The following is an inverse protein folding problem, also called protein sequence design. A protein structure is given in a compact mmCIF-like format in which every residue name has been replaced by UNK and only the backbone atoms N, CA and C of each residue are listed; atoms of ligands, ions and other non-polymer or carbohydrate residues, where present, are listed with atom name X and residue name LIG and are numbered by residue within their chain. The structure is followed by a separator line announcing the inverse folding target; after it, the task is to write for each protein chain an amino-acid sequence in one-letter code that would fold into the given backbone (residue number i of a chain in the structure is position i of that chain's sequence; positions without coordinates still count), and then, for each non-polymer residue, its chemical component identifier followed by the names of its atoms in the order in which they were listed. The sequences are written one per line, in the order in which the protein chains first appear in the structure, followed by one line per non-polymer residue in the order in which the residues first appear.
data_IF_241912066948
#
_entry.id   IF_241912066948
#
_cell.length_a   1.000
_cell.length_b   1.000
_cell.length_c   1.000
_cell.angle_alpha   90.00
_cell.angle_beta   90.00
_cell.angle_gamma   90.00
#
_symmetry.space_group_name_H-M   'P 1'
#
loop_
_entity.id
_entity.type
_entity.pdbx_description
1 polymer ?
#
# COMPACT_ATOMS: atom_id res chain seq x y z
N UNK A 1 21.30 19.98 108.46
CA UNK A 1 21.69 20.00 106.84
C UNK A 1 20.94 19.72 105.75
N UNK A 2 20.87 20.69 104.67
CA UNK A 2 19.88 20.75 103.69
C UNK A 2 20.13 19.44 102.68
N UNK A 3 19.21 19.31 101.42
CA UNK A 3 19.12 20.12 100.38
C UNK A 3 17.64 20.41 100.55
N UNK A 4 17.75 21.28 99.79
CA UNK A 4 16.09 21.86 99.07
C UNK A 4 15.42 21.02 97.93
N UNK A 5 14.42 21.62 97.40
CA UNK A 5 14.29 22.00 95.80
C UNK A 5 13.12 22.98 95.89
N UNK A 6 13.81 24.23 94.87
CA UNK A 6 13.07 25.36 94.00
C UNK A 6 12.08 25.26 93.06
N UNK A 7 11.17 23.52 93.04
CA UNK A 7 10.64 23.30 91.92
C UNK A 7 8.95 23.27 92.48
N UNK A 8 8.66 23.76 94.26
CA UNK A 8 7.21 23.93 94.09
C UNK A 8 6.75 25.49 94.56
N UNK A 9 7.70 26.64 94.11
CA UNK A 9 7.03 27.60 94.15
C UNK A 9 6.35 28.16 92.68
N UNK A 10 6.31 27.53 92.17
CA UNK A 10 6.03 28.15 89.97
C UNK A 10 4.50 27.78 90.48
N UNK A 11 3.95 27.09 91.97
CA UNK A 11 2.10 26.62 91.86
C UNK A 11 1.33 27.78 92.81
N UNK A 12 1.62 28.92 93.38
CA UNK A 12 0.83 29.72 93.78
C UNK A 12 0.97 31.21 93.59
N UNK A 13 0.55 31.27 92.19
CA UNK A 13 0.08 32.69 91.41
C UNK A 13 0.09 33.57 92.69
N UNK A 14 0.44 34.70 92.40
CA UNK A 14 0.42 36.15 93.00
C UNK A 14 1.35 36.95 93.14
N UNK A 15 2.37 37.51 92.49
CA UNK A 15 2.08 39.38 92.65
C UNK A 15 2.34 40.33 91.08
N UNK A 16 1.80 41.06 90.98
CA UNK A 16 1.32 42.26 89.77
C UNK A 16 2.79 42.93 90.25
N UNK A 17 3.22 43.90 89.05
CA UNK A 17 3.63 45.45 89.24
C UNK A 17 3.07 45.70 87.62
N UNK A 18 2.31 46.97 87.58
CA UNK A 18 2.00 48.01 86.76
C UNK A 18 3.16 48.70 86.20
N UNK A 19 3.04 49.30 84.95
CA UNK A 19 3.66 50.20 84.73
C UNK A 19 3.04 50.23 83.35
N UNK A 20 1.82 51.58 82.80
CA UNK A 20 1.47 52.27 81.97
C UNK A 20 2.32 52.86 81.01
N UNK A 21 2.54 53.53 80.10
CA UNK A 21 2.59 54.72 79.58
C UNK A 21 2.51 54.69 77.93
N UNK A 22 2.12 55.71 77.22
CA UNK A 22 1.20 55.69 76.21
C UNK A 22 2.49 56.58 74.70
N UNK A 23 2.21 55.71 73.74
CA UNK A 23 2.91 56.64 72.66
C UNK A 23 1.77 56.28 71.26
N UNK A 24 1.41 57.54 71.04
CA UNK A 24 0.17 57.48 69.67
C UNK A 24 1.36 57.29 68.47
N UNK A 25 0.59 56.66 67.37
CA UNK A 25 1.37 55.92 66.53
C UNK A 25 -0.38 56.54 64.94
N UNK A 26 -0.11 57.19 64.28
CA UNK A 26 -1.06 57.09 63.13
C UNK A 26 -1.40 56.13 62.50
N UNK A 27 -2.36 55.25 62.60
CA UNK A 27 -2.53 53.71 62.27
C UNK A 27 -2.85 54.04 60.90
N UNK A 28 -2.38 53.80 59.83
CA UNK A 28 -2.83 54.02 58.39
C UNK A 28 -3.42 52.72 58.09
N UNK A 29 -4.65 52.14 58.08
CA UNK A 29 -4.95 50.52 58.16
C UNK A 29 -5.24 50.57 56.51
N UNK A 30 -3.91 49.51 56.89
CA UNK A 30 -3.25 48.67 55.47
C UNK A 30 -4.59 48.18 54.50
N UNK A 31 -5.48 48.84 53.01
CA UNK A 31 -6.29 48.08 52.43
C UNK A 31 -5.62 47.54 51.17
N UNK A 32 -6.47 46.56 50.97
CA UNK A 32 -6.08 46.03 49.28
C UNK A 32 -6.40 47.12 48.49
N UNK A 33 -5.69 47.42 47.37
CA UNK A 33 -6.03 48.21 46.34
C UNK A 33 -6.97 47.64 45.06
N UNK A 34 -7.19 46.42 45.16
CA UNK A 34 -7.79 46.03 44.43
C UNK A 34 -9.67 45.83 44.84
N UNK A 35 -9.96 45.34 46.05
CA UNK A 35 -11.14 45.15 47.01
C UNK A 35 -11.15 45.81 47.98
N UNK A 36 -10.35 46.74 48.31
CA UNK A 36 -10.68 47.39 49.69
C UNK A 36 -10.65 47.19 51.04
N UNK A 37 -10.16 45.30 50.67
CA UNK A 37 -10.49 44.78 51.97
C UNK A 37 -9.07 44.81 53.08
N UNK A 38 -9.04 45.24 54.97
CA UNK A 38 -8.25 45.16 55.70
C UNK A 38 -7.51 43.99 55.43
N UNK A 39 -5.56 44.24 54.87
CA UNK A 39 -4.43 43.54 54.87
C UNK A 39 -4.27 42.71 56.30
N UNK A 40 -4.71 43.59 57.61
CA UNK A 40 -4.32 43.28 58.76
C UNK A 40 -4.18 44.72 59.77
N UNK A 41 -4.22 45.09 60.92
CA UNK A 41 -4.08 45.84 61.80
C UNK A 41 -2.90 46.62 61.50
N UNK A 42 -2.23 47.56 62.09
CA UNK A 42 -1.33 47.89 62.08
C UNK A 42 -0.20 47.77 63.17
N UNK A 43 0.34 46.75 63.18
CA UNK A 43 1.06 46.18 64.40
C UNK A 43 1.53 44.90 64.66
N UNK A 44 2.39 44.15 63.33
CA UNK A 44 2.66 43.04 63.70
C UNK A 44 3.83 42.98 62.21
N UNK A 45 5.05 43.82 62.33
CA UNK A 45 6.10 43.17 61.77
C UNK A 45 6.93 42.65 63.07
N UNK A 46 6.67 41.22 63.27
CA UNK A 46 7.61 40.01 63.56
C UNK A 46 7.66 39.06 62.46
N UNK A 47 8.79 38.39 62.28
CA UNK A 47 9.29 37.54 61.15
C UNK A 47 8.74 36.44 61.76
N UNK A 48 7.56 35.45 61.84
CA UNK A 48 7.18 34.54 62.47
C UNK A 48 6.30 33.77 61.10
N UNK A 49 6.29 32.19 61.15
CA UNK A 49 5.74 31.73 60.02
C UNK A 49 4.36 31.25 60.79
N UNK A 50 3.58 31.12 59.85
CA UNK A 50 2.14 30.62 59.89
C UNK A 50 0.56 31.64 60.40
N UNK A 51 0.45 32.44 60.16
CA UNK A 51 -0.80 32.77 59.69
C UNK A 51 -1.54 33.46 58.24
N UNK A 52 -2.00 32.97 57.28
CA UNK A 52 -2.26 33.70 55.78
C UNK A 52 -3.26 34.94 56.31
N UNK A 53 -2.69 35.82 55.32
CA UNK A 53 -2.63 37.38 54.77
C UNK A 53 -1.49 37.88 54.50
N UNK A 54 -0.66 37.42 53.64
CA UNK A 54 0.78 38.69 53.56
C UNK A 54 0.40 39.43 51.92
N UNK A 55 0.12 40.61 52.73
CA UNK A 55 0.49 41.74 51.84
C UNK A 55 1.80 41.70 50.84
N UNK A 56 1.68 41.56 49.90
CA UNK A 56 2.91 41.99 48.66
C UNK A 56 3.09 42.46 48.06
N UNK A 57 4.03 43.56 48.26
CA UNK A 57 4.64 44.81 47.47
C UNK A 57 4.64 44.43 46.01
N UNK A 58 4.34 45.24 45.15
CA UNK A 58 5.20 45.29 43.42
C UNK A 58 6.04 45.80 43.78
N UNK A 59 7.15 45.51 42.79
CA UNK A 59 8.44 45.85 42.46
C UNK A 59 8.71 46.89 41.29
N UNK A 60 7.91 47.87 41.27
CA UNK A 60 8.18 49.28 40.39
C UNK A 60 7.92 50.47 40.82
N UNK A 61 9.42 51.13 41.08
CA UNK A 61 9.69 52.05 41.73
C UNK A 61 8.88 53.39 41.88
N UNK A 62 7.28 52.93 42.65
CA UNK A 62 6.35 54.07 43.06
C UNK A 62 5.75 53.91 44.43
N UNK A 63 4.65 54.45 44.91
CA UNK A 63 4.25 54.18 46.09
C UNK A 63 3.85 52.60 46.17
N UNK A 64 4.19 51.96 46.69
CA UNK A 64 3.76 50.35 46.38
C UNK A 64 2.35 50.10 47.01
N UNK A 65 1.34 49.32 45.95
CA UNK A 65 0.34 48.34 45.79
C UNK A 65 0.23 47.18 46.35
N UNK A 66 -0.59 47.66 47.62
CA UNK A 66 -0.61 46.08 48.38
C UNK A 66 -1.95 45.52 47.70
N UNK A 67 -2.17 43.99 47.58
CA UNK A 67 -2.81 43.53 46.66
C UNK A 67 -2.98 42.26 47.92
N UNK A 68 -4.46 41.85 47.99
CA UNK A 68 -4.88 40.08 48.99
C UNK A 68 -4.37 39.90 48.21
N UNK A 69 -4.41 38.22 48.30
CA UNK A 69 -4.25 36.74 47.86
C UNK A 69 -4.87 36.71 46.93
N UNK A 70 -6.23 36.82 47.01
CA UNK A 70 -7.06 36.43 45.74
C UNK A 70 -6.66 38.08 44.74
N UNK A 71 -6.62 38.99 45.06
CA UNK A 71 -6.71 40.53 44.19
C UNK A 71 -5.60 40.18 43.46
N UNK A 72 -4.19 39.83 44.09
CA UNK A 72 -2.73 39.45 43.44
C UNK A 72 -2.76 38.22 42.27
N UNK A 73 -3.76 37.25 42.68
CA UNK A 73 -3.96 36.51 41.73
C UNK A 73 -4.72 37.08 40.40
N UNK A 74 -5.58 37.52 40.67
CA UNK A 74 -7.02 37.77 39.79
C UNK A 74 -6.50 39.14 38.85
N UNK A 75 -5.31 40.14 39.53
CA UNK A 75 -5.60 40.79 38.83
C UNK A 75 -3.81 41.44 38.47
N UNK A 76 -2.75 40.28 38.82
CA UNK A 76 -1.20 40.42 38.99
C UNK A 76 -0.77 39.07 37.98
N UNK A 77 -1.91 38.22 38.09
CA UNK A 77 -1.48 36.63 37.30
C UNK A 77 -1.31 36.71 36.23
N UNK A 78 -0.41 35.57 35.53
CA UNK A 78 0.32 35.82 33.94
C UNK A 78 -1.41 35.87 33.36
N UNK A 79 -0.52 36.47 31.97
CA UNK A 79 -1.86 36.43 30.98
C UNK A 79 -2.49 35.28 30.28
N UNK A 80 -3.80 34.67 30.59
CA UNK A 80 -4.30 34.22 29.64
C UNK A 80 -3.88 33.89 28.12
N UNK A 81 -3.48 33.25 27.23
CA UNK A 81 -3.06 32.68 26.01
C UNK A 81 -4.19 33.22 24.89
N UNK A 82 -5.80 32.66 25.52
CA UNK A 82 -6.60 33.33 24.30
C UNK A 82 -7.27 34.62 24.82
N UNK A 83 -7.47 34.82 26.10
CA UNK A 83 -8.47 36.03 26.47
C UNK A 83 -7.56 37.37 26.70
N UNK A 84 -6.13 37.02 27.21
CA UNK A 84 -5.55 38.20 27.57
C UNK A 84 -5.68 38.49 29.05
N UNK A 85 -6.72 38.22 29.51
CA UNK A 85 -7.19 38.17 31.32
C UNK A 85 -5.88 37.61 32.02
N UNK A 86 -5.66 38.18 33.42
CA UNK A 86 -4.72 37.55 34.44
C UNK A 86 -5.44 36.43 34.83
N UNK A 87 -4.71 35.10 35.27
CA UNK A 87 -4.77 33.46 35.21
C UNK A 87 -4.88 33.46 36.94
N UNK A 88 -5.84 33.36 37.74
CA UNK A 88 -5.32 32.67 39.03
C UNK A 88 -4.70 31.50 39.32
N UNK A 89 -4.61 31.55 40.65
CA UNK A 89 -4.39 29.99 41.02
C UNK A 89 -4.55 28.64 40.98
N UNK A 90 -6.34 28.67 40.98
CA UNK A 90 -7.31 27.95 41.09
C UNK A 90 -7.86 27.39 39.67
N UNK A 91 -7.67 28.58 38.42
CA UNK A 91 -8.56 28.26 37.36
C UNK A 91 -7.42 28.27 36.02
N UNK A 92 -6.08 28.60 36.37
CA UNK A 92 -5.39 28.17 35.40
C UNK A 92 -4.47 27.23 35.14
N UNK A 93 -4.35 27.23 33.91
CA UNK A 93 -3.22 25.86 33.79
C UNK A 93 -2.43 26.27 32.88
N UNK A 94 -0.84 25.22 32.90
CA UNK A 94 0.25 25.83 32.28
C UNK A 94 -0.03 24.48 30.97
N UNK A 95 0.17 24.76 29.71
CA UNK A 95 0.55 24.23 27.89
C UNK A 95 1.17 25.27 27.59
N UNK A 96 1.53 24.17 26.69
CA UNK A 96 1.97 25.05 25.36
C UNK A 96 3.22 26.18 25.43
N UNK A 97 3.75 26.23 26.32
CA UNK A 97 4.59 27.10 26.72
C UNK A 97 3.62 28.38 27.44
N UNK A 98 2.25 28.52 27.81
CA UNK A 98 1.64 29.25 28.02
C UNK A 98 0.72 29.10 29.28
N UNK A 99 0.15 30.30 29.67
CA UNK A 99 -0.92 29.92 30.83
C UNK A 99 -2.43 30.05 29.88
N UNK A 100 -3.41 29.75 30.61
CA UNK A 100 -4.32 29.70 30.29
C UNK A 100 -5.75 29.22 31.18
N UNK A 101 -6.96 30.19 31.22
CA UNK A 101 -8.12 29.62 32.48
C UNK A 101 -8.17 28.35 31.72
N UNK A 102 -8.64 27.60 32.81
CA UNK A 102 -8.85 25.73 32.56
C UNK A 102 -10.12 26.08 31.55
N UNK A 103 -11.50 27.13 31.05
CA UNK A 103 -12.29 27.41 30.28
C UNK A 103 -11.93 27.28 29.00
N UNK A 104 -10.98 28.68 28.43
CA UNK A 104 -10.38 28.64 27.50
C UNK A 104 -9.22 27.89 26.80
N UNK A 105 -8.87 27.09 27.16
CA UNK A 105 -8.02 25.59 26.78
C UNK A 105 -9.06 24.38 26.24
N UNK A 106 -9.65 25.18 25.10
CA UNK A 106 -10.47 24.03 24.30
C UNK A 106 -9.52 23.69 23.16
N UNK A 107 -10.41 22.51 22.75
CA UNK A 107 -9.87 21.51 21.51
C UNK A 107 -9.99 22.52 20.18
N UNK A 108 -8.77 22.74 19.29
CA UNK A 108 -8.35 23.64 17.99
C UNK A 108 -9.43 23.55 16.74
N UNK A 109 -9.78 21.97 16.96
CA UNK A 109 -10.92 21.96 15.84
C UNK A 109 -11.96 22.55 15.59
N UNK A 110 -12.43 23.24 14.50
CA UNK A 110 -13.20 24.47 13.65
C UNK A 110 -15.01 23.40 14.38
N UNK A 111 -15.48 24.12 15.77
CA UNK A 111 -16.35 23.92 15.89
C UNK A 111 -16.45 22.89 17.51
N UNK A 112 -15.57 22.37 17.27
CA UNK A 112 -15.08 21.94 19.26
C UNK A 112 -15.27 23.08 19.78
N UNK A 113 -16.28 23.07 21.06
CA UNK A 113 -15.83 23.81 22.65
C UNK A 113 -15.85 22.88 23.41
N UNK A 114 -14.95 21.66 23.00
CA UNK A 114 -14.53 21.00 24.42
C UNK A 114 -13.40 21.45 24.96
N UNK A 115 -13.64 21.48 26.34
CA UNK A 115 -12.58 21.70 26.93
C UNK A 115 -11.51 20.45 27.38
N UNK A 116 -10.39 21.00 27.35
CA UNK A 116 -9.06 19.48 27.14
C UNK A 116 -8.26 19.50 28.28
N UNK A 117 -8.44 20.92 29.43
CA UNK A 117 -7.15 21.05 29.68
C UNK A 117 -6.59 19.79 31.41
N UNK A 118 -7.69 18.73 31.25
CA UNK A 118 -7.77 17.31 32.05
C UNK A 118 -6.79 16.78 30.98
N UNK A 119 -6.99 16.07 29.90
CA UNK A 119 -6.17 15.22 28.73
C UNK A 119 -6.64 15.98 27.43
N UNK A 120 -5.00 16.14 26.77
CA UNK A 120 -5.41 16.79 24.95
C UNK A 120 -3.98 15.92 24.87
N UNK A 121 -3.98 16.29 23.19
CA UNK A 121 -3.02 15.34 22.30
C UNK A 121 -2.72 16.92 21.36
N UNK A 122 -0.95 16.90 21.20
CA UNK A 122 -0.86 17.85 20.59
C UNK A 122 -0.42 17.24 19.04
N UNK A 123 -1.05 18.17 17.97
CA UNK A 123 -0.86 18.50 16.44
C UNK A 123 -0.34 19.14 15.88
N UNK A 124 0.51 19.55 15.44
CA UNK A 124 0.86 21.42 14.65
C UNK A 124 1.16 21.80 15.77
N UNK A 125 1.55 22.26 16.91
CA UNK A 125 1.77 22.84 18.24
C UNK A 125 -0.17 23.19 18.49
N UNK A 126 -1.25 22.81 18.21
CA UNK A 126 -2.51 22.96 18.65
C UNK A 126 -2.90 21.77 19.66
N UNK A 127 -3.83 22.09 20.73
CA UNK A 127 -4.37 20.79 21.42
C UNK A 127 -5.30 20.43 20.84
N UNK A 128 -5.74 19.09 21.06
CA UNK A 128 -6.64 18.68 19.88
C UNK A 128 -7.30 17.46 21.18
N UNK A 129 -8.81 17.56 21.40
CA UNK A 129 -9.38 16.18 21.94
C UNK A 129 -9.08 15.31 21.04
N UNK A 130 -8.84 14.04 22.01
CA UNK A 130 -8.61 12.49 21.59
C UNK A 130 -9.27 12.02 20.06
N UNK A 131 -10.55 12.51 19.97
CA UNK A 131 -11.64 12.14 18.51
C UNK A 131 -10.76 12.98 17.32
N UNK A 132 -10.62 14.37 17.59
CA UNK A 132 -10.28 15.15 16.14
C UNK A 132 -8.87 15.04 16.15
N UNK A 133 -8.06 14.70 17.33
CA UNK A 133 -6.19 14.38 17.21
C UNK A 133 -6.38 13.00 16.14
N UNK A 134 -7.20 12.05 16.25
CA UNK A 134 -7.17 10.58 15.61
C UNK A 134 -8.00 11.28 14.39
N UNK A 135 -8.43 11.84 13.85
CA UNK A 135 -9.03 12.05 12.53
C UNK A 135 -7.97 13.23 12.01
N UNK A 136 -7.27 13.70 12.38
CA UNK A 136 -5.93 14.66 11.81
C UNK A 136 -4.73 14.03 11.83
N UNK A 137 -4.27 12.80 12.97
CA UNK A 137 -3.15 12.97 13.00
C UNK A 137 -2.93 11.08 13.14
N UNK A 138 -4.45 10.51 12.67
CA UNK A 138 -3.80 9.00 13.04
C UNK A 138 -3.76 8.21 12.02
N UNK A 139 -3.54 7.00 11.56
CA UNK A 139 -3.66 6.15 10.08
C UNK A 139 -4.84 5.88 9.84
N UNK A 140 -5.14 5.67 8.67
CA UNK A 140 -6.35 4.90 8.49
C UNK A 140 -6.77 3.25 7.89
N UNK A 141 -7.59 2.83 8.76
CA UNK A 141 -7.06 1.36 8.74
C UNK A 141 -7.75 0.83 7.37
N UNK A 142 -6.53 0.16 6.61
CA UNK A 142 -6.63 -0.35 5.59
C UNK A 142 -8.00 -1.12 4.70
N UNK A 143 -8.84 -1.70 6.13
CA UNK A 143 -10.43 -2.37 5.84
C UNK A 143 -11.38 -1.39 6.07
N UNK A 144 -11.53 -0.53 6.95
CA UNK A 144 -12.90 0.21 6.69
C UNK A 144 -12.42 1.81 7.08
N UNK A 145 -11.21 2.79 6.58
CA UNK A 145 -10.75 3.64 6.54
C UNK A 145 -10.90 4.28 7.81
N UNK A 146 -11.56 4.49 9.01
CA UNK A 146 -11.13 4.96 9.53
C UNK A 146 -9.94 4.70 10.72
N UNK A 147 -9.91 5.77 11.57
CA UNK A 147 -8.83 6.40 12.11
C UNK A 147 -8.44 5.10 13.29
N UNK A 148 -6.97 4.63 13.34
CA UNK A 148 -7.02 3.62 14.12
C UNK A 148 -6.11 4.52 15.15
N UNK A 149 -6.48 3.66 16.52
CA UNK A 149 -5.92 4.71 17.46
C UNK A 149 -4.78 3.27 18.38
N UNK A 150 -3.81 3.26 18.06
CA UNK A 150 -2.51 1.86 18.42
C UNK A 150 -3.11 0.89 18.26
N UNK A 151 -3.34 0.02 16.63
CA UNK A 151 -3.78 -1.09 16.20
C UNK A 151 -2.32 -1.50 15.30
N UNK A 152 -2.82 -2.58 14.99
CA UNK A 152 -1.83 -3.15 13.80
C UNK A 152 -1.29 -2.85 12.79
N UNK A 153 0.31 -2.87 12.95
CA UNK A 153 0.87 -2.57 11.64
C UNK A 153 1.68 -3.92 11.15
N UNK A 154 0.71 -4.24 9.45
CA UNK A 154 1.02 -5.21 8.94
C UNK A 154 0.67 -4.91 7.48
N UNK A 155 1.40 -5.70 5.81
CA UNK A 155 0.88 -5.24 4.89
C UNK A 155 0.93 -3.67 4.67
N UNK A 156 1.93 -2.94 5.11
CA UNK A 156 2.78 -2.08 4.46
C UNK A 156 1.67 -0.72 5.18
N UNK A 157 -0.07 -1.14 5.85
CA UNK A 157 -1.09 -0.25 6.65
C UNK A 157 -0.93 -0.57 7.87
N UNK A 158 -1.87 0.37 8.56
CA UNK A 158 -2.42 0.37 9.71
C UNK A 158 -3.76 -0.26 9.33
N UNK A 159 -4.43 -1.50 10.93
CA UNK A 159 -5.39 -1.82 10.65
C UNK A 159 -6.25 -2.05 12.48
N UNK A 160 -7.19 -1.46 12.63
CA UNK A 160 -7.48 -2.55 13.49
C UNK A 160 -7.79 -3.76 13.78
N UNK A 161 -7.54 -4.72 15.09
CA UNK A 161 -7.15 -5.79 15.15
C UNK A 161 -8.47 -6.88 14.53
N UNK A 162 -9.28 -6.59 14.87
CA UNK A 162 -10.58 -7.07 14.09
C UNK A 162 -10.58 -7.06 12.62
N UNK A 163 -10.27 -6.13 12.06
CA UNK A 163 -10.30 -5.47 10.33
C UNK A 163 -9.04 -6.69 9.91
N UNK A 164 -7.79 -6.73 10.62
CA UNK A 164 -6.76 -7.69 10.17
C UNK A 164 -7.07 -8.64 9.90
N UNK A 165 -8.13 -9.47 9.08
CA UNK A 165 -8.78 -11.11 8.71
C UNK A 165 -8.59 -11.40 7.38
N UNK A 166 -8.43 -12.34 7.03
CA UNK A 166 -9.06 -13.05 5.57
C UNK A 166 -10.06 -12.77 5.22
N UNK A 167 -10.38 -12.29 4.11
CA UNK A 167 -11.46 -12.03 2.91
C UNK A 167 -12.10 -13.17 2.90
N UNK A 168 -11.32 -14.28 2.49
CA UNK A 168 -11.75 -15.57 2.21
C UNK A 168 -12.19 -16.71 3.17
N UNK A 169 -11.90 -16.65 4.26
CA UNK A 169 -11.50 -17.35 5.70
C UNK A 169 -12.33 -16.71 6.66
N UNK A 170 -12.26 -15.44 6.92
CA UNK A 170 -12.83 -14.79 7.88
C UNK A 170 -11.76 -15.22 8.81
N UNK A 171 -10.51 -15.85 9.07
CA UNK A 171 -9.85 -16.36 10.06
C UNK A 171 -9.10 -14.87 10.45
N UNK A 172 -8.64 -14.58 11.46
CA UNK A 172 -7.55 -13.15 12.01
C UNK A 172 -6.14 -13.67 11.35
N UNK A 173 -5.56 -12.60 10.66
CA UNK A 173 -4.21 -12.46 10.01
C UNK A 173 -3.48 -12.32 11.01
N UNK A 174 -2.10 -13.01 11.49
CA UNK A 174 -1.00 -12.29 11.91
C UNK A 174 -0.18 -11.59 11.22
N UNK A 175 0.05 -10.56 11.63
CA UNK A 175 1.57 -9.67 11.55
C UNK A 175 3.16 -10.57 11.05
N UNK A 176 3.22 -10.77 9.92
CA UNK A 176 4.33 -11.79 9.56
C UNK A 176 5.80 -11.13 10.53
N UNK A 177 6.31 -12.09 11.36
CA UNK A 177 7.67 -11.63 11.87
C UNK A 177 8.87 -11.10 11.00
N UNK A 178 9.37 -10.28 11.30
CA UNK A 178 10.44 -10.14 10.34
C UNK A 178 11.44 -11.09 10.32
N UNK A 179 11.90 -11.44 8.75
CA UNK A 179 12.95 -12.87 8.72
C UNK A 179 12.11 -13.64 8.37
N UNK A 180 10.20 -13.72 8.77
CA UNK A 180 9.97 -15.14 7.95
C UNK A 180 9.55 -14.91 6.74
N UNK A 181 8.56 -16.01 6.22
CA UNK A 181 8.06 -15.96 4.41
C UNK A 181 6.37 -15.30 5.36
N UNK A 182 6.23 -14.71 4.25
CA UNK A 182 4.82 -13.83 4.31
C UNK A 182 3.28 -14.87 4.25
N UNK A 183 2.78 -14.71 5.10
CA UNK A 183 1.66 -15.20 5.68
C UNK A 183 0.33 -14.96 5.51
N UNK A 184 0.88 -13.36 4.76
CA UNK A 184 -0.80 -12.66 5.05
C UNK A 184 0.08 -11.75 2.99
N UNK A 185 -1.55 -11.68 2.72
CA UNK A 185 -1.13 -10.98 1.27
C UNK A 185 -2.17 -9.63 1.12
N UNK A 186 -1.91 -8.57 0.63
CA UNK A 186 -3.17 -7.72 -0.05
C UNK A 186 -3.31 -8.16 -1.52
N UNK A 187 -4.61 -8.39 -1.95
CA UNK A 187 -5.34 -8.96 -3.20
C UNK A 187 -6.43 -7.35 -3.38
N UNK A 188 -5.91 -6.38 -4.59
CA UNK A 188 -6.38 -5.27 -4.90
C UNK A 188 -7.31 -4.42 -3.32
N UNK A 189 -6.35 -4.10 -2.55
CA UNK A 189 -6.76 -4.16 -0.64
C UNK A 189 -7.18 -5.00 0.02
N UNK A 190 -7.54 -5.78 -0.40
CA UNK A 190 -8.19 -7.19 0.69
C UNK A 190 -7.40 -7.75 1.61
N UNK A 191 -7.07 -8.30 2.62
CA UNK A 191 -6.04 -9.16 3.13
C UNK A 191 -6.69 -10.63 3.29
N UNK A 192 -5.83 -11.25 2.66
CA UNK A 192 -5.84 -12.52 2.32
C UNK A 192 -4.57 -13.34 3.09
N UNK A 193 -5.17 -14.83 3.89
CA UNK A 193 -3.90 -15.99 3.80
C UNK A 193 -3.17 -16.28 2.75
N UNK A 194 -2.25 -16.89 3.30
CA UNK A 194 -1.43 -17.30 1.38
C UNK A 194 -1.82 -18.64 0.83
N UNK A 195 -2.56 -19.53 1.87
CA UNK A 195 -3.38 -20.61 0.87
C UNK A 195 -4.85 -20.03 0.67
N UNK A 196 -5.73 -18.75 0.88
CA UNK A 196 -6.65 -17.83 -0.34
C UNK A 196 -6.41 -17.11 -0.99
N UNK A 197 -4.84 -16.67 -1.44
CA UNK A 197 -3.86 -16.22 -2.24
C UNK A 197 -4.02 -16.71 -3.61
N UNK A 198 -3.90 -18.00 -3.38
CA UNK A 198 -3.46 -18.76 -4.72
C UNK A 198 -5.46 -19.12 -5.26
N UNK A 199 -5.86 -19.15 -4.61
CA UNK A 199 -7.56 -19.06 -4.99
C UNK A 199 -8.16 -18.01 -5.48
N UNK A 200 -8.07 -17.12 -4.98
CA UNK A 200 -8.38 -15.80 -5.27
C UNK A 200 -8.14 -14.82 -6.46
N UNK A 201 -6.87 -15.42 -6.37
CA UNK A 201 -5.88 -14.81 -7.61
C UNK A 201 -6.27 -15.03 -8.92
N UNK A 202 -6.30 -13.95 -10.07
CA UNK A 202 -6.81 -14.56 -11.37
C UNK A 202 -5.83 -15.31 -11.42
N UNK A 203 -6.20 -15.95 -12.86
CA UNK A 203 -5.14 -16.78 -13.68
C UNK A 203 -4.50 -16.34 -15.20
N UNK A 204 -3.32 -16.30 -14.85
CA UNK A 204 -2.49 -16.04 -15.99
C UNK A 204 -2.79 -16.01 -17.23
N UNK A 205 -2.84 -15.21 -18.28
CA UNK A 205 -3.67 -15.63 -19.54
C UNK A 205 -2.68 -16.47 -20.50
N UNK A 206 -1.15 -16.51 -20.04
CA UNK A 206 -0.12 -17.65 -20.28
C UNK A 206 0.13 -18.71 -20.08
N UNK A 207 0.82 -18.56 -19.11
CA UNK A 207 1.14 -19.86 -18.41
C UNK A 207 -0.22 -20.55 -17.45
N UNK A 208 -1.06 -20.02 -17.45
CA UNK A 208 -2.66 -20.38 -16.87
C UNK A 208 -2.37 -20.72 -15.20
N UNK A 209 -1.19 -20.69 -14.39
CA UNK A 209 -1.40 -20.36 -13.15
C UNK A 209 -1.70 -18.76 -12.61
N UNK A 210 -2.01 -19.27 -11.12
CA UNK A 210 -2.68 -18.15 -10.41
C UNK A 210 -1.21 -16.86 -10.46
N UNK A 211 -1.70 -15.65 -10.72
CA UNK A 211 -1.07 -14.36 -10.53
C UNK A 211 -1.13 -13.65 -9.38
N UNK A 212 -0.39 -14.27 -8.15
CA UNK A 212 -0.23 -14.02 -6.89
C UNK A 212 0.32 -13.03 -6.75
N UNK A 213 1.33 -12.71 -7.31
CA UNK A 213 2.24 -11.55 -7.24
C UNK A 213 2.29 -10.67 -8.46
N UNK A 214 3.28 -9.82 -8.79
CA UNK A 214 3.50 -8.82 -9.19
C UNK A 214 2.55 -9.04 -10.82
N UNK A 215 1.29 -8.29 -10.76
CA UNK A 215 0.91 -9.24 -12.49
C UNK A 215 0.27 -7.41 -13.27
N UNK A 216 0.08 -7.72 -14.45
CA UNK A 216 -0.59 -6.51 -15.03
C UNK A 216 -2.07 -6.77 -15.70
N UNK A 217 -2.98 -6.02 -15.89
CA UNK A 217 -3.90 -6.13 -16.88
C UNK A 217 -4.33 -5.26 -18.25
N UNK A 218 -4.11 -6.44 -19.34
CA UNK A 218 -4.09 -5.91 -20.84
C UNK A 218 -5.26 -6.90 -21.52
N UNK A 219 -6.22 -5.90 -22.00
CA UNK A 219 -7.12 -6.51 -22.61
C UNK A 219 -8.24 -7.44 -22.09
N UNK A 220 -8.31 -6.70 -20.83
CA UNK A 220 -9.38 -7.52 -19.58
C UNK A 220 -8.49 -8.69 -19.50
N UNK A 221 -7.73 -9.19 -19.71
CA UNK A 221 -7.09 -10.29 -19.34
C UNK A 221 -5.79 -10.20 -18.05
N UNK A 222 -5.42 -10.75 -17.50
CA UNK A 222 -4.21 -10.81 -16.69
C UNK A 222 -3.03 -11.62 -16.83
N UNK A 223 -2.09 -10.92 -16.53
CA UNK A 223 -0.83 -11.51 -16.97
C UNK A 223 0.65 -11.52 -15.58
N UNK A 224 1.24 -12.63 -15.56
CA UNK A 224 2.14 -12.10 -14.64
C UNK A 224 3.20 -11.41 -15.56
N UNK A 225 3.90 -10.42 -14.28
CA UNK A 225 4.38 -9.63 -15.11
C UNK A 225 6.07 -10.25 -16.26
N UNK A 226 6.96 -11.53 -15.35
CA UNK A 226 7.16 -12.14 -15.83
C UNK A 226 7.09 -13.25 -16.99
N UNK A 227 5.76 -13.31 -17.55
CA UNK A 227 4.95 -13.82 -18.61
C UNK A 227 4.53 -13.24 -20.04
N UNK A 228 4.44 -11.30 -19.35
CA UNK A 228 3.93 -11.01 -20.18
C UNK A 228 5.45 -10.26 -20.96
N UNK A 229 5.50 -11.04 -22.25
CA UNK A 229 7.25 -10.67 -22.88
C UNK A 229 6.97 -10.50 -24.40
N UNK A 230 7.82 -9.73 -25.01
CA UNK A 230 7.74 -9.62 -26.18
C UNK A 230 8.70 -11.04 -26.48
N UNK A 231 7.25 -11.46 -28.26
CA UNK A 231 7.79 -12.94 -28.49
C UNK A 231 9.22 -13.06 -29.01
N UNK A 232 9.66 -11.50 -29.73
CA UNK A 232 10.57 -11.58 -30.60
C UNK A 232 11.94 -11.51 -29.54
N UNK A 233 12.07 -10.43 -28.97
CA UNK A 233 13.23 -10.10 -27.80
C UNK A 233 13.15 -10.43 -26.53
N UNK A 234 12.15 -11.23 -26.24
CA UNK A 234 11.68 -12.09 -24.96
C UNK A 234 11.89 -11.14 -23.87
N UNK A 235 12.41 -10.04 -23.99
CA UNK A 235 12.15 -8.57 -22.90
C UNK A 235 10.98 -8.52 -22.15
N UNK A 236 10.61 -8.44 -21.16
CA UNK A 236 9.22 -8.01 -20.20
C UNK A 236 8.93 -6.80 -20.99
N UNK A 237 7.57 -6.68 -21.49
CA UNK A 237 6.69 -5.61 -21.76
C UNK A 237 6.60 -4.11 -20.66
N UNK A 238 5.95 -5.08 -19.47
CA UNK A 238 5.64 -4.09 -18.54
C UNK A 238 5.00 -2.82 -19.22
N UNK A 239 4.95 -1.61 -18.82
CA UNK A 239 4.47 -0.67 -18.88
C UNK A 239 4.84 0.19 -20.26
N UNK A 240 5.47 -0.50 -21.13
CA UNK A 240 6.19 -0.12 -22.44
C UNK A 240 5.35 -0.42 -23.39
N UNK A 241 5.29 0.39 -24.45
CA UNK A 241 4.19 0.48 -25.59
C UNK A 241 4.51 -0.57 -26.39
N UNK A 242 3.23 -1.50 -26.73
CA UNK A 242 3.58 -2.89 -27.50
C UNK A 242 2.12 -2.44 -28.22
N UNK A 243 2.16 -3.65 -29.33
CA UNK A 243 0.98 -3.96 -30.49
C UNK A 243 0.96 -6.02 -30.05
N UNK A 244 -0.15 -5.85 -30.53
CA UNK A 244 -0.97 -7.10 -30.56
C UNK A 244 -0.78 -7.88 -31.67
N UNK A 245 -0.07 -8.88 -32.25
CA UNK A 245 0.10 -9.25 -33.82
C UNK A 245 -0.30 -10.77 -33.87
N UNK A 246 -1.18 -11.42 -34.42
CA UNK A 246 -1.25 -12.63 -34.50
C UNK A 246 -1.47 -13.30 -32.68
N UNK A 247 -2.52 -12.69 -32.11
CA UNK A 247 -3.12 -12.39 -31.11
C UNK A 247 -1.53 -12.94 -29.97
N UNK A 248 -0.23 -12.16 -30.27
CA UNK A 248 1.07 -12.82 -29.88
C UNK A 248 1.77 -10.63 -29.12
N UNK A 249 2.28 -10.62 -28.00
CA UNK A 249 2.39 -9.71 -27.61
C UNK A 249 4.22 -8.88 -28.25
N UNK A 250 4.02 -7.78 -28.78
CA UNK A 250 5.79 -7.59 -29.82
C UNK A 250 5.23 -5.99 -28.61
N UNK A 251 6.63 -5.77 -28.07
CA UNK A 251 6.98 -4.73 -28.58
C UNK A 251 7.36 -3.60 -29.59
N UNK A 252 6.66 -2.51 -29.56
CA UNK A 252 6.37 -1.50 -30.63
C UNK A 252 7.42 -1.84 -31.34
N UNK A 253 8.84 -1.22 -30.78
CA UNK A 253 10.19 -1.10 -31.66
C UNK A 253 10.31 -2.66 -32.57
N UNK A 254 10.15 -3.35 -31.93
CA UNK A 254 10.31 -5.02 -32.50
C UNK A 254 9.50 -5.38 -33.30
N UNK A 255 7.71 -4.95 -33.35
CA UNK A 255 6.68 -5.23 -34.30
C UNK A 255 7.43 -4.16 -35.88
N UNK A 256 7.78 -2.96 -35.30
CA UNK A 256 8.27 -2.05 -36.23
C UNK A 256 9.55 -2.75 -36.99
N UNK A 257 10.63 -3.15 -36.93
CA UNK A 257 11.44 -3.75 -37.31
C UNK A 257 11.27 -5.18 -37.79
N UNK A 258 10.03 -6.06 -37.58
CA UNK A 258 9.89 -7.13 -38.00
C UNK A 258 8.83 -6.83 -39.19
N UNK A 259 7.54 -6.08 -38.97
CA UNK A 259 6.01 -5.93 -39.52
C UNK A 259 5.98 -4.78 -40.30
N UNK A 260 6.71 -3.49 -39.53
CA UNK A 260 6.55 -2.39 -39.88
C UNK A 260 7.38 -1.33 -40.87
N UNK A 261 7.11 -0.06 -40.93
CA UNK A 261 7.81 0.65 -41.41
C UNK A 261 9.42 0.32 -41.56
N UNK A 262 9.98 -0.30 -40.55
CA UNK A 262 11.49 -0.11 -40.00
C UNK A 262 11.59 -2.47 -40.12
N UNK A 263 11.09 -2.74 -41.46
CA UNK A 263 11.12 -3.82 -42.08
C UNK A 263 12.04 -4.06 -42.89
N UNK A 264 12.75 -4.97 -43.22
CA UNK A 264 13.64 -5.01 -44.43
C UNK A 264 12.99 -5.21 -45.59
N UNK A 265 13.68 -4.59 -46.96
CA UNK A 265 12.46 -3.92 -47.80
C UNK A 265 11.85 -5.79 -48.09
N UNK A 266 13.02 -6.77 -48.43
CA UNK A 266 12.70 -7.82 -48.76
C UNK A 266 11.03 -8.75 -47.80
N UNK A 267 11.48 -8.80 -46.32
CA UNK A 267 10.88 -8.94 -45.52
C UNK A 267 9.35 -8.07 -45.74
N UNK A 268 9.43 -6.81 -45.93
CA UNK A 268 7.92 -5.72 -46.35
C UNK A 268 7.16 -6.27 -47.34
N UNK A 269 8.30 -6.62 -48.20
CA UNK A 269 7.62 -6.96 -49.67
C UNK A 269 6.94 -8.44 -49.72
N UNK A 270 7.81 -9.07 -48.67
CA UNK A 270 6.68 -10.48 -48.57
C UNK A 270 5.31 -10.54 -47.89
N UNK A 271 5.37 -9.38 -46.87
CA UNK A 271 4.30 -9.00 -46.07
C UNK A 271 3.36 -8.32 -46.80
N UNK A 272 3.85 -7.54 -47.69
CA UNK A 272 2.59 -6.60 -48.82
C UNK A 272 2.13 -7.30 -49.94
N UNK A 273 2.77 -8.51 -49.96
CA UNK A 273 2.76 -9.28 -51.25
C UNK A 273 0.96 -10.45 -51.10
N UNK A 274 0.86 -10.73 -52.67
CA UNK A 274 -0.18 -11.98 -51.95
C UNK A 274 -0.20 -12.87 -51.13
N UNK A 275 -0.76 -13.35 -49.95
CA UNK A 275 -0.84 -13.79 -48.82
C UNK A 275 -1.70 -15.36 -49.05
N UNK A 276 -0.59 -16.26 -49.31
CA UNK A 276 -1.73 -17.54 -49.33
C UNK A 276 -1.60 -18.59 -47.90
N UNK A 277 -2.83 -19.07 -47.88
CA UNK A 277 -2.63 -19.99 -46.33
C UNK A 277 -3.21 -21.36 -47.27
N UNK A 278 -2.50 -21.72 -45.89
CA UNK A 278 -1.87 -23.48 -46.42
C UNK A 278 -2.34 -23.96 -45.10
N UNK A 279 -2.82 -25.74 -45.14
CA UNK A 279 -2.92 -26.10 -44.22
C UNK A 279 -1.97 -27.49 -44.01
N UNK A 280 -1.56 -27.88 -43.17
CA UNK A 280 -0.68 -29.12 -43.22
C UNK A 280 -1.52 -30.30 -41.79
N UNK A 281 -1.83 -31.41 -42.46
CA UNK A 281 -1.98 -32.41 -41.73
C UNK A 281 -1.79 -33.33 -41.08
N UNK A 282 -0.74 -33.79 -40.30
CA UNK A 282 0.49 -34.60 -39.60
C UNK A 282 -0.09 -35.54 -38.93
N UNK A 283 -0.39 -37.02 -39.68
CA UNK A 283 -1.15 -38.19 -38.66
C UNK A 283 -0.01 -38.60 -38.05
N UNK A 284 -0.34 -38.66 -36.70
CA UNK A 284 0.70 -39.18 -35.56
C UNK A 284 0.32 -40.49 -35.11
N UNK A 285 1.25 -41.39 -34.64
CA UNK A 285 1.42 -42.40 -34.87
C UNK A 285 0.94 -42.93 -33.22
N UNK A 286 -0.20 -43.95 -33.35
CA UNK A 286 -1.06 -44.21 -31.97
C UNK A 286 -0.07 -45.28 -31.01
N UNK A 287 1.14 -45.50 -31.50
CA UNK A 287 1.92 -46.35 -30.87
C UNK A 287 2.86 -45.34 -29.13
N UNK A 288 2.72 -43.69 -29.60
CA UNK A 288 2.99 -43.19 -28.97
C UNK A 288 1.77 -43.16 -27.26
N UNK A 289 0.97 -43.96 -27.36
CA UNK A 289 0.06 -43.98 -26.48
C UNK A 289 -0.14 -43.01 -25.84
N UNK A 290 -0.75 -42.72 -24.29
CA UNK A 290 -1.02 -41.28 -24.01
C UNK A 290 0.27 -40.84 -23.24
N UNK A 291 1.21 -41.30 -22.41
CA UNK A 291 2.30 -40.74 -22.02
C UNK A 291 3.12 -40.05 -22.66
N UNK A 292 3.54 -40.36 -24.41
CA UNK A 292 3.99 -40.09 -25.41
C UNK A 292 3.52 -38.98 -25.81
N UNK A 293 2.33 -38.97 -25.68
CA UNK A 293 1.52 -37.97 -26.32
C UNK A 293 1.81 -37.01 -25.63
N UNK A 294 1.57 -37.13 -24.75
CA UNK A 294 1.57 -35.62 -23.20
C UNK A 294 3.18 -35.10 -23.08
N UNK A 295 4.40 -36.21 -23.71
CA UNK A 295 5.51 -35.55 -24.05
C UNK A 295 6.00 -35.09 -25.21
N UNK A 296 5.07 -34.93 -26.33
CA UNK A 296 5.11 -34.75 -27.52
C UNK A 296 4.66 -33.60 -27.55
N UNK A 297 3.39 -33.07 -26.86
CA UNK A 297 2.71 -32.15 -26.84
C UNK A 297 3.40 -30.71 -26.32
N UNK A 298 4.03 -31.60 -24.48
CA UNK A 298 4.83 -30.18 -24.11
C UNK A 298 5.98 -29.71 -24.85
N UNK A 299 6.97 -30.54 -25.08
CA UNK A 299 7.93 -30.21 -26.16
C UNK A 299 7.83 -29.44 -27.24
N UNK A 300 6.28 -30.02 -28.26
CA UNK A 300 5.72 -29.10 -29.37
C UNK A 300 5.88 -27.86 -28.61
N UNK A 301 5.18 -27.67 -28.07
CA UNK A 301 4.57 -26.16 -26.64
C UNK A 301 5.89 -24.99 -26.69
N UNK A 302 6.81 -26.36 -26.38
CA UNK A 302 8.13 -25.42 -25.72
C UNK A 302 8.62 -24.65 -26.53
N UNK A 303 8.60 -25.34 -27.68
CA UNK A 303 9.34 -24.89 -29.33
C UNK A 303 8.31 -24.23 -29.90
N UNK A 304 7.12 -24.22 -30.17
CA UNK A 304 6.37 -23.56 -30.94
C UNK A 304 6.90 -21.88 -30.94
N UNK A 305 6.97 -21.21 -30.12
CA UNK A 305 7.05 -19.80 -29.96
C UNK A 305 8.57 -19.42 -30.47
N UNK A 306 9.52 -19.98 -30.65
CA UNK A 306 10.46 -19.91 -30.98
C UNK A 306 10.60 -19.83 -33.09
N UNK A 307 9.80 -21.48 -32.80
CA UNK A 307 9.70 -21.83 -34.46
C UNK A 307 8.99 -20.87 -35.32
N UNK A 308 7.85 -20.29 -34.40
CA UNK A 308 6.58 -19.12 -35.19
C UNK A 308 7.93 -17.69 -35.17
N UNK A 309 8.79 -17.53 -34.62
CA UNK A 309 9.34 -16.17 -34.48
C UNK A 309 9.94 -16.10 -36.19
N UNK A 310 11.44 -17.52 -35.90
CA UNK A 310 12.04 -17.77 -36.89
C UNK A 310 10.82 -17.41 -38.23
N UNK A 311 10.05 -18.33 -38.20
CA UNK A 311 9.06 -18.67 -39.63
C UNK A 311 8.49 -16.96 -39.61
N UNK A 312 8.17 -15.93 -39.19
CA UNK A 312 8.11 -14.92 -38.87
C UNK A 312 8.55 -13.61 -39.60
N UNK A 313 10.15 -13.78 -39.83
CA UNK A 313 10.85 -13.07 -40.25
C UNK A 313 11.18 -13.26 -41.72
N UNK A 314 10.66 -14.55 -42.14
CA UNK A 314 10.64 -14.99 -43.79
C UNK A 314 9.19 -14.81 -43.76
N UNK A 315 8.06 -13.96 -43.46
CA UNK A 315 7.04 -13.66 -44.09
C UNK A 315 5.81 -14.52 -43.55
N UNK A 316 6.32 -15.60 -43.05
CA UNK A 316 5.17 -17.06 -42.34
C UNK A 316 4.42 -16.37 -41.04
N UNK A 317 3.45 -16.43 -41.51
CA UNK A 317 1.97 -15.37 -40.39
C UNK A 317 0.70 -16.88 -39.86
N UNK A 318 0.28 -16.31 -38.59
CA UNK A 318 -0.84 -16.84 -38.71
C UNK A 318 -1.03 -18.31 -38.41
N UNK A 319 0.16 -18.71 -37.92
CA UNK A 319 0.40 -20.22 -37.79
C UNK A 319 -0.19 -20.45 -36.66
N UNK A 320 -0.85 -21.78 -36.52
CA UNK A 320 -1.80 -22.26 -35.53
C UNK A 320 -1.68 -23.26 -35.43
N UNK A 321 -1.37 -24.14 -34.18
CA UNK A 321 -1.65 -25.75 -34.53
C UNK A 321 -2.92 -26.10 -33.62
N UNK A 322 -3.16 -27.61 -33.74
CA UNK A 322 -4.53 -28.10 -33.43
C UNK A 322 -4.56 -29.58 -33.35
N UNK A 323 -4.43 -29.87 -32.13
CA UNK A 323 -4.27 -31.88 -32.02
C UNK A 323 -5.56 -31.92 -31.87
N UNK A 324 -6.25 -33.25 -32.61
CA UNK A 324 -7.47 -33.59 -33.19
C UNK A 324 -7.34 -35.03 -33.41
N UNK A 325 -8.44 -35.74 -32.75
CA UNK A 325 -8.91 -37.46 -33.19
C UNK A 325 -9.95 -37.01 -34.21
N UNK A 326 -9.69 -37.77 -35.33
CA UNK A 326 -10.93 -38.14 -36.12
C UNK A 326 -11.75 -39.04 -35.82
N UNK A 327 -12.81 -38.58 -35.79
CA UNK A 327 -14.09 -40.00 -35.17
C UNK A 327 -13.94 -41.09 -36.43
N UNK A 328 -13.10 -41.14 -37.63
CA UNK A 328 -13.47 -41.87 -38.68
C UNK A 328 -11.90 -42.83 -39.02
N UNK A 329 -11.01 -41.83 -38.20
CA UNK A 329 -9.92 -42.65 -38.66
C UNK A 329 -9.42 -43.03 -37.01
N UNK A 330 -9.88 -42.32 -36.47
CA UNK A 330 -9.28 -43.02 -34.95
C UNK A 330 -7.70 -42.78 -34.92
N UNK A 331 -6.98 -42.25 -35.80
CA UNK A 331 -5.87 -41.63 -35.34
C UNK A 331 -5.94 -39.86 -34.73
N UNK A 332 -4.98 -39.94 -33.79
CA UNK A 332 -4.37 -38.73 -33.51
C UNK A 332 -3.71 -37.61 -35.03
N UNK A 333 -4.01 -36.54 -34.69
CA UNK A 333 -3.31 -35.64 -35.97
C UNK A 333 -3.43 -34.48 -35.56
N UNK A 334 -2.28 -33.90 -36.22
CA UNK A 334 -1.68 -32.35 -35.31
C UNK A 334 -2.34 -31.80 -36.67
N UNK A 335 -2.89 -30.62 -36.49
CA UNK A 335 -3.49 -29.66 -38.02
C UNK A 335 -2.34 -28.52 -37.58
N UNK A 336 -1.60 -28.26 -38.61
CA UNK A 336 -0.57 -26.65 -38.64
C UNK A 336 -1.28 -25.89 -39.99
N UNK A 337 -2.08 -24.78 -39.43
CA UNK A 337 -2.36 -24.29 -40.44
C UNK A 337 -1.54 -22.61 -40.26
N UNK A 338 -0.94 -22.18 -41.55
CA UNK A 338 -0.25 -20.74 -41.46
C UNK A 338 -0.30 -19.95 -42.71
N UNK A 339 0.11 -18.94 -42.82
CA UNK A 339 -0.20 -18.18 -44.02
C UNK A 339 1.52 -17.40 -44.21
N UNK A 340 1.35 -17.91 -46.13
CA UNK A 340 2.84 -17.73 -46.84
C UNK A 340 2.78 -16.57 -47.92
N UNK A 341 4.02 -15.79 -48.12
CA UNK A 341 4.06 -15.20 -49.63
C UNK A 341 3.35 -16.14 -50.73
N UNK A 342 2.41 -16.05 -51.54
CA UNK A 342 2.84 -16.61 -52.80
C UNK A 342 3.63 -16.76 -53.69
N UNK A 343 4.68 -15.83 -53.47
CA UNK A 343 5.96 -16.27 -54.12
C UNK A 343 7.07 -17.43 -53.75
N UNK A 344 6.57 -17.59 -52.50
CA UNK A 344 7.15 -19.06 -52.20
C UNK A 344 6.48 -20.48 -52.41
N UNK A 345 7.29 -21.31 -52.45
CA UNK A 345 6.63 -22.76 -52.62
C UNK A 345 6.90 -22.77 -51.20
N UNK A 346 5.97 -23.56 -50.67
CA UNK A 346 5.59 -23.69 -49.18
C UNK A 346 5.84 -25.62 -49.23
N UNK A 347 6.03 -26.09 -50.11
CA UNK A 347 6.48 -27.69 -50.06
C UNK A 347 7.61 -27.30 -50.14
N UNK A 348 8.95 -26.58 -50.61
CA UNK A 348 10.24 -26.53 -50.79
C UNK A 348 10.62 -25.59 -49.45
N UNK A 349 10.06 -23.99 -49.64
CA UNK A 349 10.92 -23.28 -48.47
C UNK A 349 10.37 -23.66 -47.02
N UNK A 350 9.43 -23.93 -46.65
CA UNK A 350 8.94 -24.26 -45.51
C UNK A 350 10.03 -25.14 -44.62
N UNK A 351 10.18 -26.15 -45.00
CA UNK A 351 11.33 -26.78 -44.46
C UNK A 351 12.62 -26.35 -44.18
N UNK A 352 13.05 -25.99 -45.04
CA UNK A 352 14.39 -24.80 -45.49
C UNK A 352 14.85 -24.02 -44.25
N UNK A 353 13.14 -23.27 -44.27
CA UNK A 353 13.30 -21.90 -43.53
C UNK A 353 13.30 -22.51 -41.81
N UNK A 354 13.01 -24.06 -41.55
CA UNK A 354 13.09 -24.53 -40.13
C UNK A 354 14.04 -24.60 -39.98
N UNK A 355 15.13 -24.85 -40.78
CA UNK A 355 16.38 -25.29 -40.58
C UNK A 355 17.34 -24.62 -40.37
N UNK A 356 17.12 -23.26 -40.66
CA UNK A 356 17.74 -21.66 -40.69
C UNK A 356 18.22 -21.63 -39.13
N UNK A 357 17.37 -22.51 -38.03
CA UNK A 357 17.66 -22.59 -36.65
C UNK A 357 17.50 -23.79 -36.04
N UNK A 358 18.44 -23.53 -35.01
CA UNK A 358 18.39 -24.75 -33.84
C UNK A 358 17.28 -25.18 -33.36
N UNK A 359 15.77 -23.96 -33.11
CA UNK A 359 14.84 -24.46 -32.64
C UNK A 359 13.99 -25.37 -33.88
N UNK A 360 13.97 -24.52 -35.03
CA UNK A 360 13.42 -25.24 -36.32
C UNK A 360 13.98 -26.67 -36.65
N UNK A 361 15.00 -27.02 -36.58
CA UNK A 361 15.78 -28.28 -36.54
C UNK A 361 15.21 -29.23 -35.81
N UNK A 362 14.95 -28.76 -34.41
CA UNK A 362 14.57 -29.77 -33.06
C UNK A 362 12.87 -29.99 -33.47
N UNK A 363 12.28 -29.20 -33.63
CA UNK A 363 10.64 -29.12 -33.95
C UNK A 363 10.68 -30.07 -35.11
N UNK A 364 11.21 -29.88 -36.37
CA UNK A 364 11.04 -30.64 -37.48
C UNK A 364 11.61 -32.44 -36.72
N UNK A 365 12.50 -32.21 -36.46
CA UNK A 365 12.61 -33.85 -35.45
C UNK A 365 11.82 -34.65 -34.77
N UNK A 366 11.05 -33.70 -34.09
CA UNK A 366 10.21 -33.79 -33.12
C UNK A 366 8.53 -34.29 -33.62
N UNK A 367 8.68 -33.46 -35.00
CA UNK A 367 7.65 -33.95 -35.77
C UNK A 367 7.63 -35.12 -36.61
N UNK A 368 9.09 -35.22 -37.16
CA UNK A 368 9.52 -36.43 -37.78
C UNK A 368 9.09 -37.93 -36.95
N UNK A 369 9.76 -37.75 -35.68
CA UNK A 369 9.83 -39.16 -35.10
C UNK A 369 8.54 -39.39 -34.57
N UNK A 370 7.33 -38.11 -34.80
CA UNK A 370 5.99 -38.48 -33.85
C UNK A 370 5.03 -39.10 -35.21
N UNK A 371 5.46 -38.50 -36.22
CA UNK A 371 4.33 -38.22 -37.98
C UNK A 371 4.44 -40.23 -37.99
N UNK A 372 3.49 -40.45 -38.64
CA UNK A 372 2.94 -41.97 -39.07
C UNK A 372 3.20 -41.89 -40.14
N UNK A 373 4.42 -42.55 -41.08
CA UNK A 373 4.62 -42.69 -42.71
C UNK A 373 3.53 -43.65 -43.11
N UNK A 374 2.80 -44.62 -42.48
CA UNK A 374 2.15 -45.55 -43.06
C UNK A 374 0.37 -44.89 -43.25
N UNK A 375 0.23 -43.38 -42.95
CA UNK A 375 -1.06 -43.10 -42.99
C UNK A 375 -0.53 -42.11 -44.02
N UNK A 376 0.56 -41.36 -44.15
CA UNK A 376 1.37 -40.37 -45.91
C UNK A 376 1.54 -41.15 -46.23
N UNK A 377 1.24 -42.45 -47.00
CA UNK A 377 1.68 -43.15 -48.05
C UNK A 377 3.34 -43.23 -48.19
N UNK A 378 3.88 -43.26 -47.02
CA UNK A 378 5.78 -43.42 -47.38
C UNK A 378 5.93 -41.55 -47.17
N UNK A 379 5.04 -41.07 -47.71
CA UNK A 379 5.92 -39.33 -48.00
C UNK A 379 6.40 -38.75 -46.30
N UNK A 380 7.58 -38.19 -46.16
CA UNK A 380 7.33 -36.99 -45.47
C UNK A 380 6.46 -36.24 -44.86
N UNK A 381 6.34 -36.15 -43.34
CA UNK A 381 5.62 -35.04 -42.88
C UNK A 381 5.32 -33.95 -43.48
N UNK A 382 5.92 -33.30 -44.00
CA UNK A 382 5.25 -31.98 -44.42
C UNK A 382 4.75 -32.10 -46.07
N UNK A 383 4.95 -33.42 -46.41
CA UNK A 383 4.91 -33.50 -47.92
C UNK A 383 3.28 -33.38 -48.24
N UNK A 384 2.65 -33.21 -47.14
CA UNK A 384 1.44 -33.20 -47.28
C UNK A 384 0.57 -31.48 -46.93
N UNK A 385 1.44 -30.83 -47.13
CA UNK A 385 1.28 -28.96 -47.12
C UNK A 385 0.22 -29.34 -48.22
N UNK A 386 -1.09 -28.79 -48.13
CA UNK A 386 -1.79 -28.11 -49.35
C UNK A 386 -2.13 -26.51 -49.03
N UNK A 387 -2.66 -25.81 -50.22
CA UNK A 387 -3.61 -24.45 -50.02
C UNK A 387 -4.94 -24.73 -49.44
N UNK A 388 -4.92 -23.74 -48.45
CA UNK A 388 -6.40 -23.81 -48.60
C UNK A 388 -7.20 -23.43 -49.25
N UNK A 389 -8.22 -23.88 -49.91
CA UNK A 389 -8.98 -23.22 -50.89
C UNK A 389 -10.11 -22.27 -50.30
N UNK A 390 -10.21 -20.73 -50.66
CA UNK A 390 -10.73 -20.03 -49.80
C UNK A 390 -12.28 -20.33 -50.05
N UNK A 391 -12.92 -20.85 -48.58
CA UNK A 391 -13.88 -20.62 -48.52
C UNK A 391 -13.98 -19.09 -47.97
N UNK A 392 -15.30 -18.67 -49.17
CA UNK A 392 -15.83 -17.59 -49.31
C UNK A 392 -15.78 -16.88 -47.95
N UNK A 393 -15.68 -15.59 -48.03
CA UNK A 393 -15.44 -14.67 -46.67
C UNK A 393 -17.24 -15.09 -45.64
N UNK A 394 -16.87 -15.22 -45.01
CA UNK A 394 -18.33 -14.85 -44.34
C UNK A 394 -18.68 -13.33 -44.48
N UNK A 395 -20.27 -12.99 -45.38
CA UNK A 395 -20.75 -11.76 -45.35
C UNK A 395 -20.66 -11.18 -44.26
N UNK A 396 -20.27 -9.64 -44.12
CA UNK A 396 -20.64 -8.43 -43.31
C UNK A 396 -21.98 -8.23 -43.12
N UNK A 397 -22.10 -9.06 -41.94
CA UNK A 397 -23.57 -8.67 -41.62
C UNK A 397 -23.36 -6.90 -41.26
N UNK A 398 -24.43 -6.90 -41.92
CA UNK A 398 -24.78 -5.24 -41.71
C UNK A 398 -25.55 -4.55 -40.16
#
# INVERSE_FOLDING_TARGET
MAPQPLEEAARRGELWLDVEERGAFPQEAVVCNGCGRLLGPPGAFAPTSDAGDKAVENASGGPGKLFCEDCKSSLLGPACRSCGAPTSTDDSIVALDAYYHRAHFVCAHRGCARQVADAYFIHEELPYCHEHFLECAADRCGRCERPVDGGLRALGQAWHEQCLKCEVSDEPLQPTPEGEEARAFLLDGRPLAAEALVHASPVCGICKEPAVTKRIAVGGMIYHNDCFRCVHCKEIIGERRFVWYDDEPYLDGCYQTLFGALAEPVTRALMQGEQRRYALVVPLQTALGPSGMGNFTRKHSELLPDVKRNLRERGITCMQTFLFQSPAVAKPSLLITFTMPSSLNAREEFILLLQQSMQGQEWDKLLANAHDPSASKGNAWHAAIVPEIAVGTPAKQA
#
